data_IF_473223230334
#
_entry.id   IF_473223230334
#
_cell.length_a   1.000
_cell.length_b   1.000
_cell.length_c   1.000
_cell.angle_alpha   90.00
_cell.angle_beta   90.00
_cell.angle_gamma   90.00
#
_symmetry.space_group_name_H-M   'P 1'
#
loop_
_entity.id
_entity.type
_entity.pdbx_description
1 polymer ?
#
# COMPACT_ATOMS: atom_id res chain seq x y z
N UNK A 1 -10.02 -2.63 21.55
CA UNK A 1 -9.08 -3.07 20.69
C UNK A 1 -8.61 -2.25 19.79
N UNK A 2 -8.05 -2.66 18.96
CA UNK A 2 -7.58 -2.61 17.48
C UNK A 2 -8.06 -3.88 16.96
N UNK A 3 -8.63 -4.23 15.77
CA UNK A 3 -9.55 -5.70 15.22
C UNK A 3 -8.48 -5.64 13.98
N UNK A 4 -7.62 -6.27 13.86
CA UNK A 4 -6.67 -6.24 12.30
C UNK A 4 -6.87 -7.47 11.76
N UNK A 5 -6.77 -8.07 10.09
CA UNK A 5 -6.50 -8.82 9.28
C UNK A 5 -5.52 -8.37 8.89
N UNK A 6 -4.69 -9.73 7.88
CA UNK A 6 -3.34 -9.27 7.15
C UNK A 6 -3.96 -10.19 5.93
N UNK A 7 -3.42 -9.66 4.62
CA UNK A 7 -3.39 -9.50 3.23
C UNK A 7 -1.71 -9.91 2.99
N UNK A 8 -1.72 -11.23 2.07
CA UNK A 8 -0.17 -11.63 1.58
C UNK A 8 -0.45 -12.36 0.31
N UNK A 9 0.38 -12.22 -0.71
CA UNK A 9 -0.19 -13.05 -1.90
C UNK A 9 0.96 -14.92 -1.55
N UNK A 10 2.05 -14.43 -0.36
CA UNK A 10 2.96 -15.79 0.00
C UNK A 10 1.83 -16.33 1.07
N UNK A 11 1.30 -17.96 0.34
CA UNK A 11 1.13 -18.62 1.44
C UNK A 11 1.67 -18.98 2.50
N UNK A 12 3.20 -18.82 2.49
CA UNK A 12 4.27 -18.94 3.86
C UNK A 12 4.64 -17.90 4.68
N UNK A 13 4.06 -16.80 4.75
CA UNK A 13 3.54 -15.68 5.33
C UNK A 13 2.24 -15.91 6.13
N UNK A 14 1.49 -15.72 5.26
CA UNK A 14 0.24 -16.30 5.74
C UNK A 14 0.13 -17.53 6.97
N UNK A 15 0.48 -18.32 6.52
CA UNK A 15 0.68 -19.46 7.19
C UNK A 15 1.57 -19.85 8.89
N UNK A 16 2.57 -18.61 8.31
CA UNK A 16 3.14 -18.18 9.21
C UNK A 16 2.58 -17.03 10.66
N UNK A 17 1.42 -16.13 9.73
CA UNK A 17 0.85 -15.16 10.33
C UNK A 17 -0.54 -16.37 11.56
N UNK A 18 -0.95 -17.20 10.94
CA UNK A 18 -1.94 -17.69 11.46
C UNK A 18 -1.66 -18.57 12.48
N UNK A 19 -0.23 -19.51 12.76
CA UNK A 19 0.26 -19.86 13.73
C UNK A 19 0.40 -18.92 14.80
N UNK A 20 1.06 -18.04 14.23
CA UNK A 20 1.55 -16.48 15.33
C UNK A 20 0.27 -15.97 16.30
N UNK A 21 -0.93 -16.00 15.41
CA UNK A 21 -2.44 -15.65 15.88
C UNK A 21 -3.51 -16.05 15.28
N UNK A 22 -3.76 -17.27 16.30
CA UNK A 22 -4.73 -18.19 15.09
C UNK A 22 -5.74 -17.75 15.31
N UNK A 23 -6.17 -16.50 16.37
CA UNK A 23 -7.79 -16.05 16.04
C UNK A 23 -7.93 -14.87 15.61
N UNK A 24 -7.27 -14.57 14.44
CA UNK A 24 -7.16 -13.44 13.70
C UNK A 24 -7.43 -13.96 12.41
N UNK A 25 -8.14 -13.61 11.43
CA UNK A 25 -8.36 -13.58 9.73
C UNK A 25 -7.25 -13.13 9.34
N UNK A 26 -6.56 -14.48 8.50
CA UNK A 26 -5.56 -13.59 7.32
C UNK A 26 -6.22 -14.06 5.89
N UNK A 27 -5.97 -13.43 4.68
CA UNK A 27 -6.18 -13.61 3.26
C UNK A 27 -5.08 -13.99 2.65
N UNK A 28 -5.18 -14.57 1.69
CA UNK A 28 -4.31 -15.28 0.89
C UNK A 28 -4.72 -15.21 -0.48
N UNK A 29 -4.67 -14.24 -0.95
CA UNK A 29 -5.26 -13.85 -1.88
C UNK A 29 -4.99 -12.29 -3.30
N UNK A 30 -4.70 -12.89 -4.31
CA UNK A 30 -4.02 -11.68 -5.01
C UNK A 30 -5.56 -10.61 -5.50
N UNK A 31 -5.10 -9.55 -4.65
CA UNK A 31 -6.46 -8.34 -4.57
C UNK A 31 -6.80 -7.42 -6.29
N UNK A 32 -5.50 -7.77 -7.29
CA UNK A 32 -6.11 -7.49 -8.71
C UNK A 32 -6.90 -8.89 -9.44
N UNK A 33 -7.03 -9.58 -8.97
CA UNK A 33 -7.92 -10.60 -9.18
C UNK A 33 -8.71 -11.39 -8.60
N UNK A 34 -9.08 -11.03 -7.59
CA UNK A 34 -9.90 -11.34 -5.96
C UNK A 34 -10.51 -11.06 -5.61
N UNK A 35 -10.48 -9.65 -5.67
CA UNK A 35 -10.56 -8.23 -5.11
C UNK A 35 -12.17 -8.70 -4.31
N UNK A 36 -13.10 -8.99 -5.52
CA UNK A 36 -14.37 -9.78 -4.41
C UNK A 36 -14.56 -10.22 -3.48
N UNK A 37 -13.61 -10.78 -3.01
CA UNK A 37 -13.54 -11.79 -1.64
C UNK A 37 -12.81 -11.36 -0.45
N UNK A 38 -12.43 -9.68 -0.44
CA UNK A 38 -12.42 -8.85 0.40
C UNK A 38 -13.60 -7.93 0.68
N UNK A 39 -13.44 -8.13 2.71
CA UNK A 39 -14.68 -7.83 3.18
C UNK A 39 -14.37 -6.11 2.46
N UNK A 40 -15.26 -5.43 3.43
CA UNK A 40 -15.17 -3.82 3.94
C UNK A 40 -14.83 -3.68 5.13
N UNK A 41 -13.08 -2.81 5.16
CA UNK A 41 -12.32 -2.55 6.51
C UNK A 41 -12.90 -1.26 7.08
N UNK A 42 -12.21 -0.79 8.18
CA UNK A 42 -12.68 0.59 8.07
C UNK A 42 -11.47 1.54 7.98
N UNK A 43 -9.90 1.04 7.97
CA UNK A 43 -9.27 1.24 6.93
C UNK A 43 -8.47 0.45 6.67
N UNK A 44 -7.65 0.64 5.30
CA UNK A 44 -6.26 -0.38 4.83
C UNK A 44 -4.69 0.36 5.15
N UNK A 45 -4.19 -0.39 5.47
CA UNK A 45 -2.87 0.06 5.29
C UNK A 45 -1.52 -1.32 4.87
N UNK A 46 -1.34 -0.43 3.48
CA UNK A 46 0.06 -1.35 2.90
C UNK A 46 1.44 -0.35 2.97
N UNK A 47 1.89 -1.02 4.30
CA UNK A 47 3.63 -0.53 4.96
C UNK A 47 4.42 -1.72 3.56
N UNK A 48 5.25 -1.24 3.26
CA UNK A 48 6.33 -1.81 2.13
C UNK A 48 6.04 -2.64 0.92
N UNK A 49 4.78 -2.38 0.51
CA UNK A 49 4.05 -3.40 -0.92
C UNK A 49 5.10 -2.69 -1.90
N UNK A 50 5.30 -0.94 -1.83
CA UNK A 50 5.88 -0.42 -2.65
C UNK A 50 7.15 -0.12 -2.20
N UNK A 51 7.67 -0.44 -2.26
CA UNK A 51 9.07 0.01 -1.44
C UNK A 51 10.06 -0.31 -2.59
N UNK A 52 9.66 -2.11 -3.06
CA UNK A 52 10.78 -2.45 -4.19
C UNK A 52 10.04 -2.48 -4.88
N UNK A 53 11.09 -2.58 -6.52
CA UNK A 53 10.27 -2.60 -7.81
C UNK A 53 10.92 -3.98 -8.31
N UNK A 54 12.34 -3.94 -7.71
CA UNK A 54 13.17 -5.44 -8.72
C UNK A 54 13.54 -4.36 -9.74
N UNK A 55 13.41 -5.61 -11.07
CA UNK A 55 13.85 -5.37 -12.03
C UNK A 55 12.38 -4.44 -12.91
N UNK A 56 11.50 -4.31 -12.95
CA UNK A 56 10.25 -3.64 -12.84
C UNK A 56 10.62 -2.05 -13.42
N UNK A 57 10.31 -1.47 -14.75
CA UNK A 57 10.32 -0.20 -15.11
C UNK A 57 9.42 0.67 -14.03
N UNK A 58 9.70 1.86 -14.08
CA UNK A 58 9.48 2.63 -13.16
C UNK A 58 8.20 3.05 -13.64
N UNK A 59 7.67 3.19 -14.33
CA UNK A 59 6.19 3.65 -14.96
C UNK A 59 5.49 2.56 -15.00
N UNK A 60 5.90 1.09 -14.76
CA UNK A 60 4.73 -0.25 -14.36
C UNK A 60 4.81 -0.23 -12.99
N UNK A 61 5.84 -0.04 -12.31
CA UNK A 61 4.83 0.11 -10.83
C UNK A 61 4.50 1.05 -10.63
N UNK A 62 4.70 2.29 -11.05
CA UNK A 62 3.16 3.33 -10.67
C UNK A 62 2.22 2.77 -10.72
N UNK A 63 2.21 2.19 -12.27
CA UNK A 63 0.89 1.33 -13.20
C UNK A 63 0.44 0.64 -11.67
N UNK A 64 0.92 -0.41 -11.70
CA UNK A 64 0.80 -1.14 -10.43
C UNK A 64 0.35 -0.60 -9.24
N UNK A 65 1.23 0.45 -8.57
CA UNK A 65 0.71 1.31 -7.33
C UNK A 65 -0.78 1.78 -7.92
N UNK A 66 -1.14 2.50 -8.55
CA UNK A 66 -2.37 3.04 -9.30
C UNK A 66 -3.81 2.16 -9.02
N UNK A 67 -2.93 1.17 -10.04
CA UNK A 67 -4.70 -0.19 -10.14
C UNK A 67 -4.48 -0.80 -8.86
N UNK A 68 -3.74 -1.09 -7.57
CA UNK A 68 -3.95 -1.43 -6.53
C UNK A 68 -5.14 -1.07 -5.55
N UNK A 69 -4.41 0.37 -5.57
CA UNK A 69 -5.34 1.65 -4.79
C UNK A 69 -6.56 1.64 -5.17
N UNK A 70 -6.89 1.69 -6.23
CA UNK A 70 -8.27 1.89 -7.51
C UNK A 70 -9.18 0.62 -6.60
N UNK A 71 -8.27 -0.56 -6.64
CA UNK A 71 -8.93 -1.62 -6.44
C UNK A 71 -9.51 -2.11 -5.13
N UNK A 72 -9.03 -1.46 -3.78
CA UNK A 72 -8.42 -1.43 -2.07
C UNK A 72 -9.57 -0.10 -2.01
N UNK A 73 -9.93 0.71 -2.87
CA UNK A 73 -10.56 1.80 -2.54
C UNK A 73 -12.30 1.41 -2.09
N UNK A 74 -13.00 0.41 -2.23
CA UNK A 74 -14.28 -0.27 -2.41
C UNK A 74 -13.89 -0.60 -0.92
N UNK A 75 -12.88 -1.08 -0.75
CA UNK A 75 -12.90 -2.16 0.59
C UNK A 75 -11.88 -1.04 1.42
N UNK A 76 -11.96 -0.02 1.51
CA UNK A 76 -11.49 0.98 2.49
C UNK A 76 -13.03 2.10 3.17
N UNK A 77 -13.44 2.14 4.04
CA UNK A 77 -14.40 3.22 4.30
C UNK A 77 -14.25 4.37 5.32
N UNK A 78 -12.92 4.65 5.59
CA UNK A 78 -12.62 5.85 6.10
C UNK A 78 -11.42 6.21 5.65
N UNK A 79 -10.44 5.24 5.08
CA UNK A 79 -9.26 5.54 4.61
C UNK A 79 -8.40 4.26 4.15
N UNK A 80 -7.26 4.93 3.95
CA UNK A 80 -6.04 4.14 2.96
C UNK A 80 -4.90 4.35 3.56
N UNK A 81 -3.85 4.05 3.83
CA UNK A 81 -2.63 4.09 4.31
C UNK A 81 -1.36 3.58 3.55
N UNK A 82 -0.59 4.47 2.93
CA UNK A 82 0.74 3.57 1.96
C UNK A 82 2.01 4.32 2.07
N UNK A 83 2.86 3.79 2.42
CA UNK A 83 4.55 4.37 2.30
C UNK A 83 5.21 4.16 0.78
N UNK A 84 6.05 4.75 0.29
CA UNK A 84 6.81 4.27 -1.01
C UNK A 84 7.94 5.18 0.05
N UNK A 85 8.99 4.76 -1.36
CA UNK A 85 10.95 5.25 -1.23
C UNK A 85 10.54 6.78 -1.42
N UNK A 86 11.15 8.04 -0.80
CA UNK A 86 11.12 9.22 -1.16
C UNK A 86 12.25 9.44 -2.10
N UNK A 87 11.88 10.45 -2.97
CA UNK A 87 12.92 11.06 -3.97
C UNK A 87 13.96 11.90 -3.15
N UNK A 88 13.62 12.42 -2.27
CA UNK A 88 14.46 13.45 -1.32
C UNK A 88 15.32 12.79 -0.29
N UNK A 89 16.46 12.05 -1.24
CA UNK A 89 17.79 11.20 -0.28
C UNK A 89 18.95 11.70 -1.05
N UNK A 90 19.99 10.87 -0.40
CA UNK A 90 21.19 11.14 -0.92
C UNK A 90 21.68 10.15 -2.12
N UNK A 91 21.22 9.25 -2.03
CA UNK A 91 21.79 7.98 -3.10
C UNK A 91 20.15 7.47 -3.25
N UNK A 92 19.93 6.58 -4.50
CA UNK A 92 19.07 5.91 -5.19
C UNK A 92 19.62 4.32 -4.89
N UNK A 93 18.78 3.68 -5.31
CA UNK A 93 19.13 2.19 -5.67
C UNK A 93 18.19 2.26 -6.61
N UNK A 94 18.85 1.08 -7.50
CA UNK A 94 17.52 0.74 -9.48
C UNK A 94 16.51 -0.05 -9.00
N UNK A 95 16.83 -1.07 -8.23
CA UNK A 95 15.63 -1.75 -7.35
C UNK A 95 14.59 -1.55 -6.98
N UNK A 96 14.78 -0.18 -6.10
CA UNK A 96 13.64 0.74 -5.25
C UNK A 96 13.11 1.72 -5.99
N UNK A 97 11.49 1.69 -5.50
CA UNK A 97 10.90 2.84 -5.78
C UNK A 97 10.64 4.05 -5.22
N UNK A 98 11.33 4.72 -6.35
CA UNK A 98 11.23 6.31 -5.45
C UNK A 98 10.54 6.75 -6.31
N UNK A 99 9.50 7.41 -5.68
CA UNK A 99 8.32 7.74 -6.36
C UNK A 99 8.39 9.67 -5.36
N UNK A 100 8.43 10.20 -6.34
CA UNK A 100 8.42 12.03 -6.88
C UNK A 100 6.96 12.15 -5.87
N UNK A 101 6.72 12.94 -4.66
CA UNK A 101 5.60 13.43 -4.17
C UNK A 101 4.22 13.89 -5.15
N UNK A 102 4.95 14.77 -5.91
CA UNK A 102 3.97 15.19 -6.87
C UNK A 102 2.99 14.42 -7.58
N UNK A 103 3.94 13.60 -7.85
CA UNK A 103 3.41 12.28 -9.01
C UNK A 103 2.10 11.24 -8.56
N UNK A 104 2.46 10.98 -6.92
CA UNK A 104 2.05 10.33 -6.25
C UNK A 104 0.76 11.19 -5.64
N UNK A 105 0.77 12.28 -5.64
CA UNK A 105 -0.28 13.49 -5.27
C UNK A 105 -1.87 13.91 -6.09
N UNK A 106 -1.11 13.82 -7.50
CA UNK A 106 -1.75 14.41 -8.70
C UNK A 106 -2.95 12.96 -9.12
N UNK A 107 -2.16 11.73 -9.12
CA UNK A 107 -2.74 10.95 -8.56
C UNK A 107 -3.94 10.41 -7.78
N UNK A 108 -3.63 10.51 -6.35
CA UNK A 108 -4.14 10.49 -5.08
C UNK A 108 -5.61 11.40 -5.48
N UNK A 109 -5.71 12.90 -5.70
CA UNK A 109 -6.65 13.66 -5.92
C UNK A 109 -7.17 13.61 -7.18
N UNK A 110 -6.68 13.41 -8.11
CA UNK A 110 -7.78 13.01 -9.23
C UNK A 110 -8.44 11.87 -9.22
N UNK A 111 -8.08 10.69 -8.36
CA UNK A 111 -8.71 9.46 -8.51
C UNK A 111 -9.24 8.98 -7.74
N UNK A 112 -8.82 9.11 -6.32
CA UNK A 112 -9.01 8.72 -5.01
C UNK A 112 -9.66 9.48 -4.19
N UNK A 113 -8.80 10.19 -3.41
CA UNK A 113 -9.64 11.48 -2.72
C UNK A 113 -9.19 12.85 -3.12
N UNK A 114 -9.72 13.76 -2.70
CA UNK A 114 -9.18 15.28 -2.95
C UNK A 114 -8.50 15.92 -1.03
N UNK A 115 -9.17 14.72 -0.01
CA UNK A 115 -8.61 14.77 0.99
C UNK A 115 -7.04 13.95 1.64
N UNK A 116 -5.87 14.12 1.66
CA UNK A 116 -4.74 13.34 2.06
C UNK A 116 -3.96 14.30 2.46
N UNK A 117 -3.46 13.58 3.38
CA UNK A 117 -1.56 14.14 4.12
C UNK A 117 -0.70 12.82 3.49
N UNK A 118 0.29 13.79 3.16
CA UNK A 118 1.39 13.22 2.79
C UNK A 118 2.47 13.36 4.68
N UNK A 119 3.48 12.50 4.78
CA UNK A 119 4.12 12.88 5.83
C UNK A 119 5.46 11.68 5.66
N UNK A 120 6.25 12.69 5.70
CA UNK A 120 7.31 12.48 5.90
C UNK A 120 8.72 12.96 6.97
N UNK A 121 7.87 13.38 8.35
CA UNK A 121 8.81 13.56 9.25
C UNK A 121 9.46 12.33 10.15
N UNK A 122 9.15 11.21 9.85
CA UNK A 122 9.73 10.52 10.75
C UNK A 122 10.86 9.51 10.51
N UNK A 123 11.68 9.93 9.33
CA UNK A 123 13.04 9.74 9.25
C UNK A 123 13.58 8.70 8.81
N UNK A 124 12.48 7.99 8.54
CA UNK A 124 12.82 6.46 7.26
C UNK A 124 13.53 6.80 5.87
N UNK A 125 13.45 7.85 5.20
CA UNK A 125 14.00 8.12 3.68
C UNK A 125 12.66 7.84 3.05
N UNK A 126 11.04 7.42 3.41
CA UNK A 126 10.50 7.43 2.72
C UNK A 126 9.01 8.45 3.09
N UNK A 127 8.06 8.30 2.40
CA UNK A 127 7.20 8.91 2.74
C UNK A 127 5.81 7.98 3.10
N UNK A 128 4.30 8.50 3.80
CA UNK A 128 3.60 7.98 4.16
C UNK A 128 2.49 8.98 3.65
N UNK A 129 1.40 8.24 2.34
CA UNK A 129 0.10 9.29 2.02
C UNK A 129 -0.68 8.45 2.77
N UNK A 130 -1.88 9.12 3.79
CA UNK A 130 -2.94 8.80 4.50
C UNK A 130 -4.06 9.31 3.43
N UNK A 131 -4.80 9.00 2.60
CA UNK A 131 -5.68 8.87 2.15
C UNK A 131 -7.25 8.88 2.50
N UNK A 132 -7.98 10.03 2.67
CA UNK A 132 -9.57 9.82 3.66
C UNK A 132 -10.49 10.15 2.61
N UNK A 133 -11.43 8.61 2.51
CA UNK A 133 -12.24 8.28 1.74
C UNK A 133 -13.69 8.86 2.24
#
# INVERSE_FOLDING_TARGET
>A
GLDYTGLDLSPGVIEHCRRKYPDRPFYNLDVLVDAGDLPVFDAIAMNGVFTFKGDLPQQQMFDYLCELLQVLRPHARYGIAFNVASTHVEWTRDDLFHLPIGQVTDFVASTLSRSFTVRQDYGLYEYTVYVYL
#
